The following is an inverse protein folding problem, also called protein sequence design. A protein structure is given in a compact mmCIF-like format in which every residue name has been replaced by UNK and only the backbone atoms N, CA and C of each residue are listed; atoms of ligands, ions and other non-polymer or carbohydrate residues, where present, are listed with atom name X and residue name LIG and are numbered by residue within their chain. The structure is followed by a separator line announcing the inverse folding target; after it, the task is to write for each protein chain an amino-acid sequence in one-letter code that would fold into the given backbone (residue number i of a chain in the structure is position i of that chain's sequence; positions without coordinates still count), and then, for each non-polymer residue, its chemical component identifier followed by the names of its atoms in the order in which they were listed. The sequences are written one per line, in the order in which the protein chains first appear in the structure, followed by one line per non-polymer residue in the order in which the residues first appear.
data_IF_500349526395
#
_entry.id   IF_500349526395
#
_cell.length_a   1.000
_cell.length_b   1.000
_cell.length_c   1.000
_cell.angle_alpha   90.00
_cell.angle_beta   90.00
_cell.angle_gamma   90.00
#
_symmetry.space_group_name_H-M   'P 1'
#
loop_
_entity.id
_entity.type
_entity.pdbx_description
1 polymer ?
#
# COMPACT_ATOMS: atom_id res chain seq x y z
N UNK A 1 -10.44 49.72 -35.88
CA UNK A 1 -9.39 48.71 -36.00
C UNK A 1 -8.36 47.93 -35.31
N UNK A 2 -8.11 47.63 -34.13
CA UNK A 2 -6.70 47.12 -33.45
C UNK A 2 -6.03 45.72 -33.79
N UNK A 3 -5.26 45.70 -34.89
CA UNK A 3 -4.82 44.28 -35.11
C UNK A 3 -3.74 44.09 -33.85
N UNK A 4 -4.49 42.71 -33.37
CA UNK A 4 -3.71 42.31 -32.07
C UNK A 4 -2.70 41.25 -33.26
N UNK A 5 -1.40 41.23 -33.02
CA UNK A 5 -0.38 40.93 -33.31
C UNK A 5 -0.12 39.77 -32.12
N UNK A 6 -0.59 38.65 -32.91
CA UNK A 6 -0.21 37.38 -32.03
C UNK A 6 1.44 37.10 -32.01
N UNK A 7 2.12 37.05 -30.99
CA UNK A 7 3.51 36.66 -30.33
C UNK A 7 3.37 35.65 -31.30
N UNK A 8 4.11 35.09 -32.14
CA UNK A 8 4.91 33.74 -32.80
C UNK A 8 5.82 33.30 -31.63
N UNK A 9 5.54 32.35 -31.09
CA UNK A 9 6.56 32.02 -30.17
C UNK A 9 7.86 31.33 -31.41
N UNK A 10 8.75 31.83 -30.80
CA UNK A 10 10.39 30.80 -31.67
C UNK A 10 10.11 29.59 -31.67
N UNK A 11 10.69 28.97 -33.12
CA UNK A 11 10.62 27.48 -32.78
C UNK A 11 11.83 27.08 -32.00
N UNK A 12 12.16 26.46 -30.73
CA UNK A 12 12.99 26.58 -29.83
C UNK A 12 14.61 25.66 -31.02
N UNK A 13 15.62 26.07 -30.77
CA UNK A 13 16.40 25.57 -30.80
C UNK A 13 17.65 24.56 -29.88
N UNK A 14 17.89 23.37 -30.49
CA UNK A 14 18.65 22.95 -29.76
C UNK A 14 20.62 22.62 -30.08
N UNK A 15 21.33 22.07 -29.04
CA UNK A 15 22.39 22.18 -29.29
C UNK A 15 23.22 20.89 -28.81
N UNK A 16 23.74 20.15 -28.98
CA UNK A 16 24.43 18.75 -28.75
C UNK A 16 25.61 19.41 -27.67
N UNK A 17 25.69 19.40 -26.71
CA UNK A 17 27.27 19.66 -25.91
C UNK A 17 27.49 18.11 -25.53
N UNK A 18 29.08 18.10 -25.26
CA UNK A 18 29.56 17.07 -24.98
C UNK A 18 29.79 17.05 -23.79
N UNK A 19 29.51 16.49 -22.57
CA UNK A 19 30.24 16.09 -20.61
C UNK A 19 31.25 15.73 -20.86
N UNK A 20 32.60 16.77 -20.60
CA UNK A 20 33.72 16.60 -20.13
C UNK A 20 34.02 15.28 -19.00
N UNK A 21 33.04 14.61 -19.18
CA UNK A 21 33.45 13.14 -18.05
C UNK A 21 34.02 12.12 -18.67
N UNK A 22 34.91 11.12 -18.00
CA UNK A 22 36.14 10.24 -18.72
C UNK A 22 35.47 9.20 -20.10
N UNK A 23 33.86 8.65 -19.50
CA UNK A 23 32.78 8.37 -20.77
C UNK A 23 32.16 10.06 -21.34
N UNK A 24 32.44 10.27 -22.40
CA UNK A 24 32.08 11.76 -22.86
C UNK A 24 30.28 11.21 -23.09
N UNK A 25 29.54 11.96 -22.60
CA UNK A 25 27.97 11.69 -23.06
C UNK A 25 27.41 12.84 -24.16
N UNK A 26 26.10 12.69 -24.82
CA UNK A 26 26.08 13.75 -25.80
C UNK A 26 24.79 14.57 -24.56
N UNK A 27 25.11 15.68 -24.45
CA UNK A 27 23.79 15.89 -24.00
C UNK A 27 23.18 17.16 -24.80
N UNK A 28 22.08 17.38 -24.82
CA UNK A 28 20.71 18.29 -25.06
C UNK A 28 20.59 19.38 -24.49
N UNK A 29 21.22 20.69 -25.16
CA UNK A 29 20.89 22.06 -24.62
C UNK A 29 19.93 22.64 -25.24
N UNK A 30 19.19 23.14 -24.64
CA UNK A 30 18.20 24.53 -25.43
C UNK A 30 19.32 25.73 -25.57
N UNK A 31 18.93 26.16 -26.46
CA UNK A 31 19.79 27.84 -27.11
C UNK A 31 18.79 28.67 -26.08
N UNK A 32 19.75 29.30 -25.26
CA UNK A 32 18.94 30.63 -24.79
C UNK A 32 18.88 31.54 -26.13
N UNK A 33 17.43 32.26 -26.15
CA UNK A 33 17.74 33.21 -27.29
C UNK A 33 18.99 34.48 -27.08
N UNK A 34 19.33 34.97 -25.55
CA UNK A 34 19.91 35.68 -25.45
C UNK A 34 21.58 35.38 -25.26
N UNK A 35 21.39 34.25 -25.97
CA UNK A 35 23.28 34.26 -25.89
C UNK A 35 24.12 34.12 -24.73
N UNK A 36 23.12 33.81 -23.37
CA UNK A 36 23.93 33.43 -22.47
C UNK A 36 24.16 32.19 -21.65
N UNK A 37 25.45 31.98 -21.41
CA UNK A 37 25.74 30.21 -20.92
C UNK A 37 25.03 30.31 -19.36
N UNK A 38 24.05 30.39 -19.71
CA UNK A 38 23.01 29.74 -17.87
C UNK A 38 23.31 28.70 -17.49
N UNK A 39 24.07 28.32 -16.34
CA UNK A 39 24.32 26.97 -15.82
C UNK A 39 23.15 26.47 -15.75
N UNK A 40 22.65 24.80 -16.24
CA UNK A 40 21.20 24.58 -16.36
C UNK A 40 20.92 24.56 -15.00
N UNK A 41 19.46 25.23 -14.95
CA UNK A 41 18.64 25.41 -14.02
C UNK A 41 18.74 24.27 -13.09
N UNK A 42 19.26 23.02 -13.54
CA UNK A 42 19.10 21.37 -13.00
C UNK A 42 20.71 21.58 -11.89
N UNK A 43 21.62 22.21 -12.44
CA UNK A 43 22.91 21.51 -11.14
C UNK A 43 22.94 21.34 -10.19
N UNK A 44 21.66 22.32 -9.61
CA UNK A 44 21.67 21.89 -7.72
C UNK A 44 21.07 20.77 -7.65
N UNK A 45 20.41 19.99 -8.17
CA UNK A 45 19.56 18.87 -8.24
C UNK A 45 20.47 17.71 -8.64
N UNK A 46 22.19 18.06 -8.94
CA UNK A 46 22.59 16.85 -8.77
C UNK A 46 23.80 16.48 -7.88
N UNK A 47 23.23 15.81 -6.98
CA UNK A 47 23.26 14.71 -5.80
C UNK A 47 24.41 13.58 -6.67
N UNK A 48 25.86 14.01 -6.04
CA UNK A 48 26.55 12.85 -5.75
C UNK A 48 26.48 11.76 -4.95
N UNK A 49 26.32 10.89 -4.87
CA UNK A 49 26.50 9.17 -4.07
C UNK A 49 27.66 9.36 -3.44
N UNK A 50 27.53 8.80 -2.48
CA UNK A 50 29.27 8.51 -1.30
C UNK A 50 29.01 7.04 -2.01
N UNK A 51 30.64 7.41 -2.42
CA UNK A 51 31.31 5.93 -2.93
C UNK A 51 32.42 5.36 -1.72
N UNK A 52 31.72 3.83 -1.47
CA UNK A 52 33.46 3.52 -0.83
C UNK A 52 34.77 3.26 -1.26
N UNK A 53 35.68 4.44 -0.47
CA UNK A 53 36.79 4.12 -1.52
C UNK A 53 37.82 2.92 -0.28
N UNK A 54 38.73 2.22 -1.12
CA UNK A 54 38.91 1.23 0.01
C UNK A 54 40.81 0.97 -1.07
N UNK A 55 42.15 1.11 0.22
CA UNK A 55 42.85 0.92 -0.32
C UNK A 55 43.49 -0.79 -0.95
N UNK A 56 44.37 -0.72 -1.52
CA UNK A 56 44.80 -2.39 -2.34
C UNK A 56 45.06 -3.36 -0.77
N UNK A 57 45.88 -2.88 0.21
CA UNK A 57 45.87 -3.98 1.39
C UNK A 57 44.37 -3.89 1.67
N UNK A 58 43.75 -3.61 1.92
CA UNK A 58 42.25 -3.95 2.19
C UNK A 58 41.34 -4.76 1.59
N UNK A 59 42.03 -4.59 -0.26
CA UNK A 59 41.04 -4.98 -1.26
C UNK A 59 41.48 -6.60 -0.88
N UNK A 60 42.68 -6.85 -0.59
CA UNK A 60 43.93 -8.26 -0.82
C UNK A 60 43.10 -9.01 0.51
N UNK A 61 42.52 -8.37 1.63
CA UNK A 61 42.23 -8.48 2.91
C UNK A 61 40.78 -9.16 2.79
N UNK A 62 39.97 -8.36 2.66
CA UNK A 62 38.66 -8.10 2.75
C UNK A 62 37.32 -8.20 1.24
N UNK A 63 37.80 -7.88 0.09
CA UNK A 63 37.07 -7.53 -0.86
C UNK A 63 37.37 -8.74 -1.86
N UNK A 64 38.45 -9.52 -1.94
CA UNK A 64 38.51 -10.78 -2.25
C UNK A 64 37.73 -11.41 -3.43
N UNK A 65 37.53 -11.94 -4.44
CA UNK A 65 36.08 -12.62 -4.81
C UNK A 65 36.51 -13.85 -5.84
N UNK A 66 35.76 -14.70 -5.97
CA UNK A 66 36.16 -15.98 -7.41
C UNK A 66 35.82 -15.52 -8.70
N UNK A 67 34.67 -14.24 -8.88
CA UNK A 67 34.55 -13.94 -10.06
C UNK A 67 34.88 -12.73 -10.21
N UNK A 68 35.38 -12.12 -9.32
CA UNK A 68 35.46 -10.68 -9.77
C UNK A 68 36.82 -10.18 -9.56
N UNK A 69 37.65 -9.82 -10.22
CA UNK A 69 38.82 -8.81 -10.69
C UNK A 69 39.03 -7.54 -9.72
N UNK A 70 40.04 -7.44 -8.91
CA UNK A 70 40.47 -5.88 -8.84
C UNK A 70 40.01 -4.59 -9.63
N UNK A 71 40.92 -4.93 -11.32
CA UNK A 71 40.38 -3.95 -11.87
C UNK A 71 39.02 -3.89 -12.41
N UNK A 72 38.19 -5.02 -12.37
CA UNK A 72 36.74 -5.18 -12.81
C UNK A 72 36.09 -4.15 -11.77
N UNK A 73 36.24 -4.44 -10.39
CA UNK A 73 35.49 -3.85 -9.04
C UNK A 73 35.72 -2.31 -9.07
N UNK A 74 37.45 -2.14 -9.68
CA UNK A 74 37.37 -0.18 -9.48
C UNK A 74 36.57 0.27 -10.99
N UNK A 75 36.59 -0.57 -11.94
CA UNK A 75 35.68 -0.35 -12.89
C UNK A 75 34.08 -0.03 -12.62
N UNK A 76 33.70 -0.83 -11.56
CA UNK A 76 32.21 -0.51 -11.45
C UNK A 76 31.95 0.46 -10.50
N UNK A 77 33.02 1.22 -9.85
CA UNK A 77 33.34 2.06 -8.87
C UNK A 77 32.95 3.10 -9.32
N UNK A 78 34.23 3.19 -10.16
CA UNK A 78 34.23 4.72 -11.22
C UNK A 78 33.00 4.61 -12.44
N UNK A 79 32.17 3.66 -12.80
CA UNK A 79 31.25 3.62 -13.69
C UNK A 79 29.60 4.13 -12.77
N UNK A 80 30.01 3.87 -11.54
CA UNK A 80 28.77 3.89 -10.51
C UNK A 80 28.92 5.35 -10.49
N UNK A 81 29.75 5.83 -10.01
CA UNK A 81 30.32 7.32 -10.04
C UNK A 81 29.80 8.75 -10.91
N UNK A 82 30.31 7.80 -12.55
CA UNK A 82 30.06 8.66 -14.12
C UNK A 82 28.86 8.76 -13.54
N UNK A 83 27.87 7.78 -13.35
CA UNK A 83 26.59 7.09 -13.67
C UNK A 83 25.63 8.33 -12.05
N UNK A 84 26.18 8.58 -11.72
CA UNK A 84 25.72 9.04 -10.22
C UNK A 84 24.52 8.04 -9.29
N UNK A 85 25.15 7.09 -9.35
CA UNK A 85 24.38 5.61 -8.72
C UNK A 85 23.15 5.05 -9.87
N UNK A 86 22.27 5.61 -11.04
CA UNK A 86 21.63 5.12 -11.60
C UNK A 86 22.09 3.93 -12.30
N UNK A 87 21.51 2.91 -11.37
CA UNK A 87 21.74 1.33 -11.95
C UNK A 87 21.35 1.24 -13.57
N UNK A 88 19.93 1.40 -13.84
CA UNK A 88 19.47 1.46 -15.78
C UNK A 88 20.27 1.98 -16.60
N UNK A 89 21.45 3.04 -16.04
CA UNK A 89 22.55 4.13 -16.94
C UNK A 89 23.69 3.09 -16.87
N UNK A 90 24.12 2.75 -15.71
CA UNK A 90 25.27 2.05 -15.18
C UNK A 90 24.97 0.36 -15.89
N UNK A 91 24.19 0.15 -16.19
CA UNK A 91 24.27 -1.25 -16.69
C UNK A 91 24.09 -1.08 -18.33
N UNK A 92 23.50 -0.28 -18.79
CA UNK A 92 23.63 0.61 -19.89
C UNK A 92 24.95 0.39 -21.10
N UNK A 93 25.80 1.45 -19.76
CA UNK A 93 27.23 1.74 -20.11
C UNK A 93 28.34 0.83 -19.83
N UNK A 94 28.09 -0.40 -19.30
CA UNK A 94 29.00 -1.41 -18.30
C UNK A 94 29.20 -2.19 -19.43
N UNK A 95 31.01 -2.13 -19.77
CA UNK A 95 31.26 -2.64 -20.71
C UNK A 95 32.64 -3.12 -20.42
N UNK A 96 32.93 -3.79 -19.43
CA UNK A 96 34.55 -4.56 -18.95
C UNK A 96 35.09 -5.28 -20.17
N UNK A 97 36.25 -5.21 -21.10
CA UNK A 97 37.03 -5.34 -21.83
C UNK A 97 37.20 -6.71 -21.77
N UNK A 98 37.68 -7.17 -20.59
CA UNK A 98 38.09 -8.87 -19.88
C UNK A 98 37.36 -9.46 -19.56
N UNK A 99 35.87 -8.33 -19.27
CA UNK A 99 34.73 -9.25 -18.08
C UNK A 99 33.86 -10.11 -19.06
N UNK A 100 32.81 -10.79 -18.39
CA UNK A 100 32.10 -11.27 -18.71
C UNK A 100 30.21 -10.54 -18.83
N UNK A 101 29.63 -10.67 -19.64
CA UNK A 101 28.23 -9.97 -19.72
C UNK A 101 27.75 -9.94 -18.15
N UNK A 102 27.72 -8.82 -17.22
CA UNK A 102 27.25 -9.34 -16.13
C UNK A 102 25.66 -8.88 -16.21
N UNK A 103 24.58 -9.10 -15.15
CA UNK A 103 23.20 -9.04 -15.51
C UNK A 103 23.50 -7.44 -14.06
N UNK A 104 22.21 -6.45 -14.29
CA UNK A 104 21.96 -5.81 -13.09
C UNK A 104 22.47 -5.98 -11.67
N UNK A 105 21.34 -7.24 -11.57
CA UNK A 105 21.29 -8.04 -10.45
C UNK A 105 23.23 -8.38 -9.33
N UNK A 106 23.48 -8.38 -10.51
CA UNK A 106 25.48 -9.04 -10.48
C UNK A 106 25.78 -8.06 -10.19
N UNK A 107 25.85 -6.65 -10.59
CA UNK A 107 26.96 -5.38 -10.36
C UNK A 107 26.61 -5.07 -8.96
N UNK A 108 24.70 -4.40 -8.76
CA UNK A 108 24.41 -4.46 -7.58
C UNK A 108 24.79 -5.43 -6.19
N UNK A 109 25.10 -6.94 -6.25
CA UNK A 109 25.71 -8.06 -5.14
C UNK A 109 26.87 -7.34 -5.36
N UNK A 110 27.71 -6.99 -6.06
CA UNK A 110 29.42 -6.99 -5.76
C UNK A 110 29.31 -5.59 -4.97
N UNK A 111 28.46 -4.39 -5.50
CA UNK A 111 28.41 -3.40 -5.04
C UNK A 111 28.24 -3.11 -3.64
N UNK A 112 27.24 -4.19 -3.05
CA UNK A 112 26.74 -3.89 -2.01
C UNK A 112 27.12 -4.71 -0.86
N UNK A 113 27.86 -5.69 -1.28
CA UNK A 113 29.43 -6.51 -0.49
C UNK A 113 30.21 -5.78 -0.35
N UNK A 114 30.91 -4.77 -1.37
CA UNK A 114 31.75 -4.40 -1.21
C UNK A 114 31.45 -3.19 -0.48
N UNK A 115 30.04 -2.46 -0.37
CA UNK A 115 29.85 -1.14 0.66
C UNK A 115 29.78 -1.33 1.92
N UNK A 116 28.93 -3.03 2.53
CA UNK A 116 28.73 -3.42 3.74
C UNK A 116 29.99 -3.88 4.45
N UNK A 117 31.19 -4.18 3.34
CA UNK A 117 32.34 -4.84 4.09
C UNK A 117 33.00 -3.50 4.46
N UNK A 118 33.03 -2.34 3.63
CA UNK A 118 33.66 -1.03 4.23
C UNK A 118 33.07 -0.60 5.27
N UNK A 119 31.94 -0.53 5.09
CA UNK A 119 31.18 0.19 6.55
C UNK A 119 31.48 -0.29 7.93
N UNK A 120 31.55 -1.71 7.65
CA UNK A 120 31.77 -3.03 8.88
C UNK A 120 33.08 -2.70 9.50
N UNK A 121 34.27 -2.26 8.33
CA UNK A 121 35.76 -1.92 8.84
C UNK A 121 35.75 -0.51 9.35
N UNK A 122 35.45 0.56 9.06
CA UNK A 122 34.90 2.24 9.09
C UNK A 122 34.57 2.25 10.71
N UNK A 123 33.03 1.30 10.70
CA UNK A 123 32.55 1.88 11.91
C UNK A 123 32.07 -0.21 12.67
N UNK A 124 32.56 -0.68 13.35
CA UNK A 124 32.22 -2.27 13.69
C UNK A 124 31.20 -2.25 14.41
N UNK A 125 30.38 -3.35 14.23
CA UNK A 125 28.70 -3.52 14.47
C UNK A 125 28.27 -3.10 15.68
N UNK A 126 29.18 -3.20 16.57
CA UNK A 126 29.15 -2.89 18.14
C UNK A 126 29.11 -1.41 18.59
N UNK A 127 29.52 -0.57 17.43
CA UNK A 127 29.48 0.84 17.39
C UNK A 127 28.75 1.47 16.34
N UNK A 128 28.29 0.29 15.26
CA UNK A 128 26.98 1.61 14.35
C UNK A 128 25.98 1.89 15.54
N UNK A 129 25.76 3.26 14.47
CA UNK A 129 23.74 3.89 14.64
C UNK A 129 23.18 3.07 14.49
N UNK A 130 21.86 3.44 14.92
CA UNK A 130 20.46 2.89 14.51
C UNK A 130 20.35 2.27 12.99
N UNK A 131 20.83 4.10 12.62
CA UNK A 131 20.65 3.88 10.62
C UNK A 131 21.85 3.35 9.88
N UNK A 132 22.99 3.34 10.51
CA UNK A 132 23.90 2.63 9.51
C UNK A 132 24.02 1.33 9.84
N UNK A 133 23.47 1.23 11.44
CA UNK A 133 22.93 -0.79 11.19
C UNK A 133 21.83 -1.46 10.22
N UNK A 134 21.09 -0.56 10.20
CA UNK A 134 19.76 -0.72 9.45
C UNK A 134 20.36 -0.66 7.84
N UNK A 135 21.14 0.23 7.50
CA UNK A 135 21.68 0.05 6.15
C UNK A 135 22.69 -1.19 5.49
N UNK A 136 23.85 -1.09 7.10
CA UNK A 136 24.07 -2.77 6.56
C UNK A 136 23.26 -3.91 6.40
N UNK A 137 22.51 -3.90 7.48
CA UNK A 137 21.63 -5.47 7.24
C UNK A 137 21.00 -5.40 5.80
N UNK A 138 20.77 -3.94 5.04
CA UNK A 138 19.82 -4.34 3.89
C UNK A 138 21.04 -4.55 2.70
N UNK A 139 22.41 -3.69 2.78
CA UNK A 139 23.39 -4.10 2.08
C UNK A 139 23.93 -5.77 2.16
N UNK A 140 24.29 -5.84 3.39
CA UNK A 140 24.38 -7.74 3.51
C UNK A 140 23.69 -8.94 2.87
N UNK A 141 22.13 -8.67 3.21
CA UNK A 141 21.39 -9.43 3.14
C UNK A 141 20.84 -9.58 1.63
N UNK A 142 21.45 -8.63 0.85
CA UNK A 142 20.97 -8.58 -0.81
C UNK A 142 21.50 -9.73 -1.49
N UNK A 143 20.10 -10.23 -2.28
CA UNK A 143 19.89 -11.33 -2.74
C UNK A 143 19.85 -11.18 -4.20
N UNK A 144 20.71 -11.47 -5.08
CA UNK A 144 20.55 -10.93 -6.74
C UNK A 144 19.02 -12.08 -7.03
N UNK A 145 19.37 -13.43 -6.42
CA UNK A 145 18.28 -14.31 -7.12
C UNK A 145 17.12 -13.62 -6.90
N UNK A 146 16.54 -13.03 -5.79
CA UNK A 146 15.34 -12.72 -5.31
C UNK A 146 15.36 -11.53 -6.27
N UNK A 147 16.20 -10.88 -6.18
CA UNK A 147 15.87 -9.48 -7.09
C UNK A 147 15.42 -9.48 -8.54
N UNK A 148 16.09 -10.63 -9.33
CA UNK A 148 15.80 -10.87 -10.44
C UNK A 148 14.23 -11.69 -10.84
N UNK A 149 13.82 -12.55 -9.70
CA UNK A 149 12.87 -13.07 -9.54
C UNK A 149 11.75 -11.63 -9.17
N UNK A 150 12.15 -11.08 -8.51
CA UNK A 150 11.10 -9.81 -8.10
C UNK A 150 10.85 -9.08 -9.48
N UNK A 151 11.89 -8.15 -10.13
CA UNK A 151 12.26 -7.84 -11.45
C UNK A 151 10.87 -8.48 -12.55
N UNK A 152 11.53 -9.98 -12.90
CA UNK A 152 10.93 -10.58 -13.49
C UNK A 152 8.69 -10.25 -13.36
N UNK A 153 8.60 -10.62 -11.83
CA UNK A 153 7.29 -10.24 -11.63
C UNK A 153 6.51 -8.92 -11.74
N UNK A 154 7.55 -8.08 -11.67
CA UNK A 154 7.26 -6.60 -11.82
C UNK A 154 7.19 -6.55 -13.41
N UNK A 155 8.09 -7.21 -13.95
CA UNK A 155 7.88 -7.13 -15.58
C UNK A 155 6.43 -7.76 -15.86
N UNK A 156 6.24 -8.98 -15.25
CA UNK A 156 4.78 -9.48 -15.59
C UNK A 156 3.62 -8.73 -15.25
N UNK A 157 3.16 -7.55 -14.14
CA UNK A 157 2.93 -6.95 -13.84
C UNK A 157 2.58 -5.76 -14.88
N UNK A 158 3.81 -5.24 -15.42
CA UNK A 158 3.91 -4.23 -16.56
C UNK A 158 3.10 -4.75 -17.44
N UNK A 159 3.00 -5.65 -18.10
CA UNK A 159 3.02 -6.13 -19.87
C UNK A 159 2.13 -6.83 -19.50
N UNK A 160 1.15 -6.82 -18.68
CA UNK A 160 -0.62 -7.59 -18.06
C UNK A 160 -1.28 -6.82 -18.56
N UNK A 161 -2.03 -7.56 -19.73
CA UNK A 161 -2.94 -7.43 -20.64
C UNK A 161 -4.26 -7.19 -20.08
N UNK A 162 -5.44 -6.47 -20.08
CA UNK A 162 -6.78 -6.37 -19.43
C UNK A 162 -7.59 -7.45 -19.34
N UNK A 163 -7.45 -8.07 -20.56
CA UNK A 163 -8.59 -9.82 -20.73
C UNK A 163 -8.07 -10.58 -19.02
N UNK A 164 -6.46 -10.31 -19.40
CA UNK A 164 -5.93 -11.72 -18.78
C UNK A 164 -6.49 -11.20 -17.02
N UNK A 165 -6.54 -10.34 -16.82
CA UNK A 165 -7.30 -9.16 -15.47
C UNK A 165 -8.77 -9.45 -15.25
N UNK A 166 -9.37 -9.73 -16.25
CA UNK A 166 -10.77 -10.30 -16.46
C UNK A 166 -10.56 -11.26 -15.75
N UNK A 167 -10.07 -12.59 -16.62
CA UNK A 167 -10.04 -13.63 -16.18
C UNK A 167 -9.59 -14.18 -14.87
N UNK A 168 -8.48 -13.40 -14.67
CA UNK A 168 -8.31 -13.81 -12.70
C UNK A 168 -9.05 -13.51 -12.10
N UNK A 169 -9.72 -12.24 -12.12
CA UNK A 169 -11.09 -11.85 -11.60
C UNK A 169 -12.23 -13.12 -10.79
N UNK A 170 -12.30 -13.76 -12.62
CA UNK A 170 -13.62 -14.47 -12.55
C UNK A 170 -13.08 -16.04 -11.88
N UNK A 171 -11.49 -16.12 -11.70
CA UNK A 171 -10.46 -17.58 -11.19
C UNK A 171 -10.74 -17.57 -10.19
N UNK A 172 -10.54 -16.12 -9.20
CA UNK A 172 -10.65 -15.74 -8.12
C UNK A 172 -11.93 -15.40 -7.58
N UNK A 173 -13.00 -14.90 -8.23
CA UNK A 173 -13.95 -15.54 -7.46
C UNK A 173 -14.85 -16.77 -7.37
N UNK A 174 -14.30 -18.23 -8.07
CA UNK A 174 -14.75 -19.14 -8.26
C UNK A 174 -13.93 -19.57 -7.05
N UNK A 175 -12.89 -19.56 -6.55
CA UNK A 175 -11.62 -20.37 -5.85
C UNK A 175 -12.25 -20.07 -4.35
N UNK A 176 -13.05 -18.46 -4.43
CA UNK A 176 -13.41 -18.02 -3.12
C UNK A 176 -14.55 -18.86 -2.51
N UNK A 177 -15.62 -19.32 -4.26
CA UNK A 177 -17.03 -19.96 -4.14
C UNK A 177 -16.48 -21.55 -3.35
N UNK A 178 -14.81 -21.97 -4.29
CA UNK A 178 -15.34 -23.45 -3.84
C UNK A 178 -14.25 -23.24 -2.62
N UNK A 179 -13.83 -22.61 -1.85
CA UNK A 179 -13.10 -22.50 -0.78
C UNK A 179 -14.43 -22.07 0.62
N UNK A 180 -15.49 -21.28 0.19
CA UNK A 180 -16.64 -20.96 0.98
C UNK A 180 -17.24 -23.03 1.32
N UNK A 181 -17.49 -23.29 -0.08
CA UNK A 181 -18.47 -24.49 -0.16
C UNK A 181 -17.46 -25.72 0.31
N UNK A 182 -16.23 -25.70 0.65
CA UNK A 182 -15.62 -26.51 0.78
C UNK A 182 -15.81 -26.32 2.47
N UNK A 183 -15.59 -24.88 3.53
CA UNK A 183 -15.68 -24.64 4.43
C UNK A 183 -16.95 -24.92 5.09
N UNK A 184 -18.47 -25.11 4.25
CA UNK A 184 -19.59 -25.73 4.73
C UNK A 184 -19.58 -27.04 4.85
N UNK A 185 -18.76 -27.81 3.53
CA UNK A 185 -19.04 -29.41 3.41
C UNK A 185 -18.45 -29.99 4.90
N UNK A 186 -16.85 -29.24 5.02
CA UNK A 186 -16.46 -29.71 6.47
C UNK A 186 -17.04 -29.04 7.97
N UNK A 187 -17.90 -28.46 7.96
CA UNK A 187 -18.69 -28.15 9.04
C UNK A 187 -20.03 -29.02 9.15
N UNK A 188 -20.15 -29.63 8.32
CA UNK A 188 -21.58 -30.35 7.50
C UNK A 188 -21.02 -31.68 8.10
N UNK A 189 -19.77 -32.44 7.48
CA UNK A 189 -19.21 -33.10 7.87
C UNK A 189 -18.59 -32.95 9.32
N UNK A 190 -18.21 -32.62 10.34
CA UNK A 190 -18.02 -31.90 11.52
C UNK A 190 -19.54 -32.36 12.07
N UNK A 191 -20.40 -31.67 11.76
CA UNK A 191 -22.10 -31.97 12.67
C UNK A 191 -22.24 -33.56 12.39
N UNK A 192 -22.35 -33.61 11.04
CA UNK A 192 -22.54 -35.49 10.95
C UNK A 192 -21.26 -36.61 11.71
N UNK A 193 -20.16 -36.35 11.87
CA UNK A 193 -19.30 -36.91 13.17
C UNK A 193 -19.93 -36.72 14.06
N UNK A 194 -20.10 -35.34 15.05
CA UNK A 194 -20.49 -35.26 15.96
C UNK A 194 -22.05 -36.05 16.42
N UNK A 195 -23.06 -35.86 15.43
CA UNK A 195 -24.18 -36.62 15.57
C UNK A 195 -24.06 -38.10 15.37
N UNK A 196 -23.16 -38.33 14.51
CA UNK A 196 -22.87 -40.15 14.95
C UNK A 196 -21.98 -40.77 16.28
N UNK A 197 -21.22 -39.54 16.12
CA UNK A 197 -20.48 -39.80 17.77
C UNK A 197 -21.44 -39.35 18.98
N UNK A 198 -22.59 -39.99 19.04
CA UNK A 198 -23.17 -40.31 20.31
C UNK A 198 -22.37 -40.98 21.49
N UNK A 199 -22.11 -40.22 22.07
CA UNK A 199 -21.87 -40.85 23.66
C UNK A 199 -22.20 -42.48 23.77
N UNK A 200 -21.27 -43.28 23.20
CA UNK A 200 -22.02 -44.78 23.80
C UNK A 200 -21.54 -44.30 25.21
N UNK A 201 -22.68 -44.74 25.81
CA UNK A 201 -23.02 -44.73 27.35
C UNK A 201 -22.31 -45.32 27.98
N UNK A 202 -20.64 -45.37 28.00
CA UNK A 202 -19.95 -45.61 28.94
C UNK A 202 -20.29 -45.92 30.37
N UNK A 203 -20.79 -45.50 30.90
CA UNK A 203 -21.53 -45.39 32.14
C UNK A 203 -22.83 -46.05 32.61
N UNK A 204 -22.14 -47.09 33.93
CA UNK A 204 -23.77 -47.88 34.53
C UNK A 204 -24.57 -46.87 34.68
N UNK A 205 -25.96 -46.96 34.25
CA UNK A 205 -26.98 -46.56 33.98
C UNK A 205 -27.50 -46.14 35.62
N UNK A 206 -26.94 -46.30 36.69
CA UNK A 206 -27.07 -45.89 38.73
C UNK A 206 -26.55 -45.06 39.06
N UNK A 207 -26.05 -44.00 38.12
CA UNK A 207 -25.36 -42.95 38.72
C UNK A 207 -25.85 -41.65 39.00
N UNK A 208 -27.32 -41.66 38.52
CA UNK A 208 -28.04 -40.60 38.57
C UNK A 208 -29.42 -40.72 39.40
N UNK A 209 -29.52 -41.65 39.46
CA UNK A 209 -30.59 -42.13 40.53
C UNK A 209 -31.16 -41.57 41.61
N UNK A 210 -29.95 -40.62 42.02
CA UNK A 210 -30.71 -39.54 43.46
C UNK A 210 -30.43 -38.08 43.20
N UNK A 211 -31.75 -37.01 43.62
CA UNK A 211 -32.04 -35.75 43.53
C UNK A 211 -30.70 -35.01 43.74
N UNK A 212 -29.75 -35.68 44.73
CA UNK A 212 -28.31 -35.09 45.31
C UNK A 212 -27.22 -35.10 43.98
N UNK A 213 -27.21 -36.41 43.14
CA UNK A 213 -26.67 -36.75 42.06
C UNK A 213 -27.25 -35.70 41.07
N UNK A 214 -28.40 -35.69 40.97
CA UNK A 214 -29.16 -34.70 39.85
C UNK A 214 -28.60 -32.99 39.88
N UNK A 215 -28.87 -32.69 41.25
CA UNK A 215 -28.62 -31.89 41.37
C UNK A 215 -26.56 -31.48 41.28
N UNK A 216 -25.76 -32.23 41.35
CA UNK A 216 -24.38 -32.15 41.21
C UNK A 216 -24.14 -32.22 39.55
N UNK A 217 -24.99 -33.07 38.64
CA UNK A 217 -24.55 -32.76 37.47
C UNK A 217 -25.11 -31.41 36.76
N UNK A 218 -26.41 -30.72 37.19
CA UNK A 218 -26.86 -29.81 36.75
C UNK A 218 -25.56 -28.61 37.08
N UNK A 219 -25.57 -28.41 38.09
CA UNK A 219 -24.28 -27.52 38.73
C UNK A 219 -22.90 -27.65 37.81
N UNK A 220 -22.67 -28.73 37.49
CA UNK A 220 -21.59 -28.66 36.53
C UNK A 220 -21.93 -28.46 34.96
N UNK A 221 -22.85 -28.98 34.44
CA UNK A 221 -23.13 -28.52 33.37
C UNK A 221 -23.63 -26.94 32.98
N UNK A 222 -24.22 -26.51 34.17
CA UNK A 222 -24.36 -25.02 34.33
C UNK A 222 -22.62 -24.10 34.45
N UNK A 223 -21.58 -24.99 34.91
CA UNK A 223 -20.40 -24.28 34.70
C UNK A 223 -19.36 -24.54 33.24
N UNK A 224 -20.19 -25.80 32.65
CA UNK A 224 -19.44 -25.91 31.40
C UNK A 224 -20.08 -24.95 30.34
N UNK A 225 -21.66 -24.24 30.51
CA UNK A 225 -21.94 -23.54 29.86
C UNK A 225 -21.29 -22.11 29.58
N UNK A 226 -20.87 -21.72 31.01
CA UNK A 226 -20.48 -20.58 31.35
C UNK A 226 -19.09 -20.57 30.41
N UNK A 227 -17.73 -21.79 30.52
CA UNK A 227 -16.71 -21.82 29.68
C UNK A 227 -17.13 -21.67 28.61
N UNK A 228 -18.52 -21.86 27.68
CA UNK A 228 -18.22 -22.16 26.59
C UNK A 228 -18.27 -20.59 25.65
N UNK A 229 -19.55 -19.31 26.84
CA UNK A 229 -19.60 -18.48 26.78
C UNK A 229 -18.17 -17.32 26.84
N UNK A 230 -17.39 -17.60 27.26
CA UNK A 230 -16.06 -16.80 27.35
C UNK A 230 -14.95 -17.34 26.36
N UNK A 231 -15.10 -17.87 25.33
CA UNK A 231 -13.93 -18.29 23.86
C UNK A 231 -14.74 -17.18 22.90
N UNK A 232 -14.87 -15.86 23.38
CA UNK A 232 -14.83 -14.76 22.19
C UNK A 232 -13.42 -14.27 22.18
N UNK A 233 -12.82 -14.16 21.10
CA UNK A 233 -11.72 -13.53 20.91
C UNK A 233 -10.89 -12.15 21.54
N UNK A 234 -9.87 -12.34 22.41
CA UNK A 234 -10.25 -11.27 22.86
C UNK A 234 -8.59 -10.45 22.48
N UNK A 235 -8.93 -9.15 21.92
CA UNK A 235 -8.07 -8.35 20.91
C UNK A 235 -6.84 -8.35 21.57
N UNK A 236 -5.83 -8.96 21.30
CA UNK A 236 -4.19 -8.10 21.47
C UNK A 236 -4.04 -7.00 21.53
N UNK A 237 -4.11 -6.10 22.68
CA UNK A 237 -3.41 -4.97 22.98
C UNK A 237 -2.34 -4.39 22.30
N UNK A 238 -2.15 -3.75 21.21
CA UNK A 238 -1.35 -3.55 21.00
C UNK A 238 -0.05 -1.90 21.98
N UNK A 239 0.77 -1.92 22.27
CA UNK A 239 1.25 -1.10 22.78
C UNK A 239 1.61 0.26 21.85
N UNK A 240 1.27 0.99 22.49
CA UNK A 240 1.33 3.01 22.15
C UNK A 240 2.79 3.10 22.17
N UNK A 241 2.63 3.10 20.87
CA UNK A 241 4.04 3.70 20.17
C UNK A 241 2.95 5.19 19.60
N UNK A 242 3.48 6.06 20.53
CA UNK A 242 3.69 7.66 19.49
C UNK A 242 4.85 7.48 19.39
N UNK A 243 4.86 7.83 18.26
CA UNK A 243 6.28 8.31 17.22
C UNK A 243 5.99 10.02 17.45
N UNK A 244 6.61 10.48 17.77
CA UNK A 244 6.56 12.24 17.66
C UNK A 244 6.92 12.35 16.16
N UNK A 245 6.33 12.88 15.50
CA UNK A 245 6.60 13.04 13.76
C UNK A 245 5.48 14.50 13.69
N UNK A 246 6.00 15.69 14.13
CA UNK A 246 5.41 16.73 13.74
C UNK A 246 6.54 16.57 12.23
N UNK A 247 5.12 16.46 11.30
CA UNK A 247 5.96 16.88 10.06
C UNK A 247 5.60 18.09 9.39
N UNK A 248 7.00 18.64 8.89
CA UNK A 248 6.04 20.05 8.18
C UNK A 248 4.87 19.87 7.01
N UNK A 249 3.90 20.71 6.75
CA UNK A 249 2.96 20.76 5.82
C UNK A 249 3.69 20.49 4.44
N UNK A 250 4.77 21.00 4.34
CA UNK A 250 5.61 20.34 3.04
C UNK A 250 5.74 19.23 2.88
N UNK A 251 6.49 18.58 3.93
CA UNK A 251 6.98 16.90 4.40
C UNK A 251 5.60 16.53 3.85
N UNK A 252 4.85 16.99 4.64
CA UNK A 252 3.07 16.23 4.57
C UNK A 252 2.67 15.55 2.99
N UNK A 253 2.51 16.99 2.68
CA UNK A 253 2.01 17.25 0.89
C UNK A 253 3.02 16.40 -0.15
N UNK A 254 4.35 16.26 0.06
CA UNK A 254 5.14 15.82 -0.27
C UNK A 254 5.01 13.88 -0.37
N UNK A 255 4.90 13.63 1.01
CA UNK A 255 4.45 12.06 1.47
C UNK A 255 3.24 11.49 0.83
N UNK A 256 2.52 12.61 0.90
CA UNK A 256 0.96 12.07 0.86
C UNK A 256 0.09 12.07 2.29
N UNK A 257 1.00 12.38 3.14
CA UNK A 257 0.28 11.89 4.67
C UNK A 257 -0.85 13.21 4.84
N UNK A 258 -2.13 12.98 4.86
CA UNK A 258 -3.56 13.37 5.05
C UNK A 258 -3.36 13.73 6.63
N UNK A 259 -3.48 14.44 7.42
CA UNK A 259 -3.46 14.39 8.74
C UNK A 259 -5.07 14.50 8.91
N UNK A 260 -5.75 14.05 9.26
CA UNK A 260 -7.79 13.96 9.10
C UNK A 260 -7.35 14.96 10.52
N UNK A 261 -8.30 16.08 10.61
CA UNK A 261 -8.82 16.69 11.75
C UNK A 261 -9.80 16.90 12.08
N UNK A 262 -10.39 15.51 11.69
CA UNK A 262 -11.54 15.40 12.26
C UNK A 262 -10.79 13.69 13.60
N UNK A 263 -11.54 14.00 14.36
CA UNK A 263 -11.31 13.18 15.84
C UNK A 263 -12.12 11.59 15.23
N UNK A 264 -11.19 10.62 14.99
CA UNK A 264 -11.49 9.16 14.62
C UNK A 264 -11.71 8.49 15.64
N UNK A 265 -12.57 7.60 16.06
CA UNK A 265 -12.90 6.73 16.84
C UNK A 265 -11.54 5.86 17.07
N UNK A 266 -11.20 5.14 18.39
CA UNK A 266 -10.69 4.64 18.50
C UNK A 266 -10.55 2.86 18.05
N UNK A 267 -9.06 2.95 17.39
CA UNK A 267 -9.12 1.61 16.25
C UNK A 267 -8.44 2.27 14.38
N UNK A 268 -8.80 1.16 13.80
CA UNK A 268 -8.58 1.31 12.48
C UNK A 268 -9.56 1.37 11.66
N UNK A 269 -9.34 2.79 10.95
CA UNK A 269 -10.56 3.28 10.28
C UNK A 269 -10.02 3.64 8.87
N UNK A 270 -10.82 2.86 8.23
CA UNK A 270 -10.55 3.02 6.40
C UNK A 270 -11.69 4.36 5.78
N UNK A 271 -10.69 5.26 4.97
CA UNK A 271 -11.47 6.08 3.68
C UNK A 271 -12.87 5.26 3.54
N UNK A 272 -12.75 4.23 3.07
CA UNK A 272 -13.73 3.67 2.52
C UNK A 272 -14.78 3.38 3.60
N UNK A 273 -14.87 3.58 4.70
CA UNK A 273 -15.86 3.59 5.91
C UNK A 273 -16.89 5.08 5.69
N UNK A 274 -15.53 5.95 5.34
CA UNK A 274 -16.70 7.52 4.99
C UNK A 274 -17.69 7.47 4.40
N UNK A 275 -17.59 6.69 2.73
CA UNK A 275 -18.21 6.69 2.31
C UNK A 275 -19.15 5.40 2.43
N UNK A 276 -19.14 4.43 2.75
CA UNK A 276 -20.60 3.33 3.44
C UNK A 276 -21.16 3.60 4.62
N UNK A 277 -21.08 4.21 5.37
CA UNK A 277 -21.76 4.55 6.90
C UNK A 277 -22.66 5.30 6.72
N UNK A 278 -22.13 6.56 5.99
CA UNK A 278 -23.26 7.44 5.80
C UNK A 278 -24.66 7.18 5.12
N UNK A 279 -24.35 6.06 4.07
CA UNK A 279 -25.86 5.45 3.76
C UNK A 279 -26.46 4.83 4.38
N UNK A 280 -25.90 4.02 5.26
CA UNK A 280 -26.77 3.43 6.30
C UNK A 280 -27.09 4.59 7.25
N UNK A 281 -28.68 4.13 6.96
CA UNK A 281 -29.45 4.94 8.51
C UNK A 281 -30.24 4.20 9.41
N UNK A 282 -30.66 4.47 10.90
CA UNK A 282 -30.81 3.76 11.92
C UNK A 282 -32.50 2.85 11.63
N UNK A 283 -33.22 3.85 10.11
CA UNK A 283 -34.42 2.84 9.96
C UNK A 283 -33.83 2.33 8.15
N UNK A 284 -34.43 0.95 7.92
CA UNK A 284 -34.02 0.17 6.75
C UNK A 284 -35.45 1.21 6.06
N UNK A 285 -35.95 1.49 5.91
CA UNK A 285 -37.31 2.45 4.57
C UNK A 285 -36.39 3.66 4.39
N UNK A 286 -35.50 4.51 5.30
CA UNK A 286 -34.99 5.58 5.40
C UNK A 286 -33.40 5.45 4.47
N UNK A 287 -32.55 4.13 4.43
CA UNK A 287 -31.51 3.17 4.07
C UNK A 287 -32.02 2.86 2.62
N UNK A 288 -33.48 2.39 2.03
CA UNK A 288 -33.76 2.22 0.96
C UNK A 288 -33.88 3.69 0.33
N UNK A 289 -34.32 4.68 0.88
CA UNK A 289 -35.15 5.87 0.22
C UNK A 289 -33.22 6.13 -0.16
N UNK A 290 -32.62 6.50 0.82
CA UNK A 290 -31.50 7.47 0.37
C UNK A 290 -30.28 6.45 -0.75
N UNK A 291 -30.56 4.66 -0.91
CA UNK A 291 -30.11 4.57 -1.96
C UNK A 291 -30.87 4.67 -3.32
N UNK A 292 -32.02 4.74 -3.24
CA UNK A 292 -33.05 5.69 -4.59
C UNK A 292 -32.49 6.67 -4.98
N UNK A 293 -32.43 8.13 -4.25
CA UNK A 293 -31.80 9.13 -4.32
C UNK A 293 -30.62 9.35 -5.09
N UNK A 294 -29.25 8.38 -4.30
CA UNK A 294 -27.95 8.27 -4.66
C UNK A 294 -28.07 7.56 -6.15
N UNK A 295 -29.15 6.43 -6.20
CA UNK A 295 -29.20 5.56 -7.70
C UNK A 295 -29.41 7.00 -8.77
N UNK A 296 -31.19 7.63 -8.38
CA UNK A 296 -31.32 8.78 -9.18
C UNK A 296 -30.18 9.88 -9.85
N UNK A 297 -29.19 10.53 -9.16
CA UNK A 297 -28.45 11.47 -8.90
C UNK A 297 -26.96 10.22 -9.31
N UNK A 298 -26.99 9.36 -9.92
CA UNK A 298 -26.25 8.57 -10.67
C UNK A 298 -24.91 8.59 -10.11
N UNK A 299 -24.74 8.36 -8.66
CA UNK A 299 -23.93 7.95 -7.63
C UNK A 299 -23.85 6.50 -7.55
N UNK A 300 -22.62 6.12 -8.13
CA UNK A 300 -22.24 4.46 -7.92
C UNK A 300 -22.48 3.87 -6.37
N UNK A 301 -23.24 2.83 -6.52
CA UNK A 301 -23.25 1.98 -5.27
C UNK A 301 -21.78 1.96 -4.38
N UNK A 302 -20.42 1.31 -5.41
CA UNK A 302 -19.44 1.01 -4.71
C UNK A 302 -18.31 2.23 -5.45
N UNK A 303 -17.95 3.50 -4.59
CA UNK A 303 -16.50 4.17 -5.42
C UNK A 303 -15.27 3.47 -4.54
N UNK A 304 -14.71 3.05 -5.77
CA UNK A 304 -13.68 2.27 -5.83
C UNK A 304 -11.83 3.17 -5.17
N UNK A 305 -12.47 4.76 -5.38
CA UNK A 305 -11.03 5.23 -4.91
C UNK A 305 -12.04 6.22 -4.04
N UNK A 306 -11.96 6.25 -2.66
CA UNK A 306 -11.81 7.05 -1.69
C UNK A 306 -10.35 7.84 -1.63
N UNK A 307 -10.43 8.79 -2.28
CA UNK A 307 -9.50 9.90 -2.43
C UNK A 307 -10.45 11.14 -1.33
N UNK A 308 -9.46 12.26 -0.96
CA UNK A 308 -9.99 12.81 -0.05
C UNK A 308 -10.92 14.10 -0.67
N UNK A 309 -10.63 14.68 -2.12
CA UNK A 309 -11.22 15.16 -2.38
C UNK A 309 -12.77 14.61 -2.64
N UNK A 310 -13.07 13.12 -3.29
CA UNK A 310 -14.09 12.85 -3.39
C UNK A 310 -15.33 12.25 -2.06
N UNK A 311 -14.51 12.23 -0.79
CA UNK A 311 -14.79 12.11 0.34
C UNK A 311 -15.46 13.57 0.37
N UNK A 312 -14.80 14.48 0.25
CA UNK A 312 -15.53 15.93 0.74
C UNK A 312 -16.96 16.09 -0.31
N UNK A 313 -16.73 15.75 -1.27
CA UNK A 313 -17.61 16.14 -1.99
C UNK A 313 -19.10 15.27 -1.78
N UNK A 314 -18.61 14.15 -1.59
CA UNK A 314 -19.65 12.99 -1.05
C UNK A 314 -20.47 13.21 0.04
N UNK A 315 -19.72 13.81 1.18
CA UNK A 315 -20.21 14.30 2.12
C UNK A 315 -21.13 15.60 1.74
N UNK A 316 -20.60 16.67 1.10
CA UNK A 316 -21.53 17.41 0.09
C UNK A 316 -23.27 17.01 -0.24
N UNK A 317 -22.87 15.86 -1.05
CA UNK A 317 -23.72 15.09 -1.27
C UNK A 317 -24.75 14.97 -0.54
N UNK A 318 -24.50 13.73 0.36
CA UNK A 318 -25.13 13.21 1.45
C UNK A 318 -25.92 14.27 2.18
N UNK A 319 -24.86 15.59 2.99
CA UNK A 319 -25.98 16.79 3.36
C UNK A 319 -27.18 16.96 2.73
N UNK A 320 -26.45 17.42 1.33
CA UNK A 320 -28.17 17.46 0.50
C UNK A 320 -29.19 16.75 0.23
N UNK A 321 -28.97 15.74 0.43
CA UNK A 321 -29.51 14.07 0.13
C UNK A 321 -30.71 14.14 1.78
N UNK A 322 -29.85 14.65 2.77
CA UNK A 322 -30.93 14.63 4.23
C UNK A 322 -31.29 15.53 4.02
N UNK A 323 -31.25 16.92 3.77
CA UNK A 323 -32.09 17.92 3.24
C UNK A 323 -33.64 17.66 2.68
N UNK A 324 -33.02 16.92 1.78
CA UNK A 324 -34.14 17.36 0.83
C UNK A 324 -35.11 16.02 1.33
N UNK A 325 -34.64 14.78 2.33
CA UNK A 325 -35.69 13.94 3.03
C UNK A 325 -36.30 14.36 3.96
N UNK A 326 -35.65 15.62 4.80
CA UNK A 326 -36.70 16.56 5.61
C UNK A 326 -37.63 17.19 5.53
N UNK A 327 -37.14 17.94 3.68
CA UNK A 327 -38.27 18.69 3.22
C UNK A 327 -39.12 17.74 2.87
N UNK A 328 -39.41 16.58 2.07
CA UNK A 328 -40.54 15.94 1.40
C UNK A 328 -41.07 15.55 2.90
N UNK A 329 -40.71 15.23 3.94
CA UNK A 329 -41.46 14.82 5.35
C UNK A 329 -41.89 15.74 5.67
N UNK A 330 -41.90 16.98 6.01
CA UNK A 330 -42.96 18.34 5.99
C UNK A 330 -43.73 18.31 4.54
N UNK A 331 -43.23 18.36 3.59
CA UNK A 331 -44.32 18.45 2.39
C UNK A 331 -45.13 17.05 2.73
N UNK A 332 -45.18 15.98 3.06
CA UNK A 332 -46.13 15.36 2.76
C UNK A 332 -46.62 15.54 4.31
N UNK A 333 -46.34 16.07 5.61
CA UNK A 333 -46.98 16.26 6.71
C UNK A 333 -48.21 17.57 6.38
N UNK A 334 -47.93 18.59 5.33
CA UNK A 334 -48.38 19.48 5.15
C UNK A 334 -49.32 19.31 4.26
N UNK A 335 -49.40 18.25 3.26
CA UNK A 335 -50.27 17.76 2.01
C UNK A 335 -51.28 17.06 3.01
N UNK A 336 -50.89 16.31 4.00
CA UNK A 336 -52.36 15.29 4.99
C UNK A 336 -52.87 16.34 5.85
N UNK A 337 -52.29 17.34 6.29
CA UNK A 337 -53.23 18.64 6.74
C UNK A 337 -54.20 19.26 5.72
N UNK A 338 -53.83 19.40 5.10
CA UNK A 338 -54.83 20.15 3.51
C UNK A 338 -55.65 19.14 3.35
N UNK A 339 -55.23 18.00 3.25
CA UNK A 339 -56.44 16.79 2.60
C UNK A 339 -57.44 16.65 4.09
N UNK A 340 -56.95 16.83 5.04
CA UNK A 340 -57.74 16.88 6.75
C UNK A 340 -59.20 17.60 6.26
N UNK A 341 -57.93 19.13 6.06
CA UNK A 341 -59.02 19.98 6.15
C UNK A 341 -60.07 20.51 4.90
N UNK A 342 -59.69 19.81 3.67
CA UNK A 342 -60.42 19.76 2.55
C UNK A 342 -61.74 18.83 3.33
N UNK A 343 -61.44 17.82 3.39
CA UNK A 343 -62.52 16.92 3.90
C UNK A 343 -63.21 17.52 5.43
N UNK A 344 -63.32 17.57 6.06
CA UNK A 344 -64.27 18.81 7.37
C UNK A 344 -64.79 19.87 6.40
N UNK A 345 -64.24 20.37 5.21
CA UNK A 345 -64.57 21.37 4.50
C UNK A 345 -66.14 20.81 4.35
N UNK A 346 -66.13 19.82 3.48
CA UNK A 346 -67.20 19.14 2.69
C UNK A 346 -68.36 18.38 3.74
N UNK A 347 -68.12 18.12 4.43
CA UNK A 347 -69.09 17.59 5.79
C UNK A 347 -70.10 18.97 6.42
#
# INVERSE_FOLDING_TARGET
MASMKGARRRPASWRTTTTTTTRPGRRWERVDTRGNERASDFTHYNTKPEIPTYDDATYEQHLTHPHWTKGETDYLLETYLESNGKWPVIIDRYSYPEGSNRSMEELKSRFYQISATILQLRTPITSMTAPEYSLYETLSNFNPKQEASRKQLAEGHLSRPQNEVDEEGVLLSELQRIMLNQATLDNEREELRRRLDYPRANTNGYQYTSSQALTGLWQQLLAADRMKKNQRLRATATPGNSLPVDLSDEDMLRLGVVQSQDKLPSGITFASDKLSKPRIAKSTIQTDKIAAILQHAGVPDLIPLPTPAVVEQFDAVMSKVHALLDLRKVGEREAQEIRVREAEAQS
#
